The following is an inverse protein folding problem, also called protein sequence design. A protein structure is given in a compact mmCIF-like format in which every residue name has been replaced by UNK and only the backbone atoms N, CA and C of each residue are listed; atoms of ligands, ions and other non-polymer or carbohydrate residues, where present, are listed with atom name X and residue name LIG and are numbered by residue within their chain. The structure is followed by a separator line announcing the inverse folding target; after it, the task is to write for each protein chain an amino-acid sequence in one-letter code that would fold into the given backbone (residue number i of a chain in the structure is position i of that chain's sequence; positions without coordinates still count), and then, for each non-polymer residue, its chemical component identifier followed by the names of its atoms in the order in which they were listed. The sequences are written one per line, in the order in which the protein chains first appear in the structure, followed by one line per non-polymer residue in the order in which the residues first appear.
data_IF_436837739826
#
_entry.id   IF_436837739826
#
_cell.length_a   1.000
_cell.length_b   1.000
_cell.length_c   1.000
_cell.angle_alpha   90.00
_cell.angle_beta   90.00
_cell.angle_gamma   90.00
#
_symmetry.space_group_name_H-M   'P 1'
#
loop_
_entity.id
_entity.type
_entity.pdbx_description
1 polymer ?
#
# COMPACT_ATOMS: atom_id res chain seq x y z
N UNK A 1 -28.34 11.07 -23.98
CA UNK A 1 -27.05 9.92 -23.89
C UNK A 1 -26.26 10.21 -22.25
N UNK A 2 -26.17 11.83 -22.28
CA UNK A 2 -25.16 12.19 -21.22
C UNK A 2 -25.55 11.31 -19.85
N UNK A 3 -26.93 11.11 -19.50
CA UNK A 3 -27.72 10.33 -18.44
C UNK A 3 -27.30 8.98 -18.46
N UNK A 4 -26.93 8.37 -18.99
CA UNK A 4 -26.74 7.08 -18.77
C UNK A 4 -24.87 6.93 -18.53
N UNK A 5 -24.14 7.48 -18.82
CA UNK A 5 -23.06 8.03 -18.79
C UNK A 5 -22.52 8.16 -17.85
N UNK A 6 -23.53 9.06 -16.90
CA UNK A 6 -23.10 9.64 -15.60
C UNK A 6 -23.98 8.14 -14.58
N UNK A 7 -24.76 7.18 -14.65
CA UNK A 7 -24.91 6.29 -14.49
C UNK A 7 -24.12 4.91 -14.13
N UNK A 8 -23.71 5.07 -15.52
CA UNK A 8 -22.20 3.72 -15.70
C UNK A 8 -21.03 4.53 -14.69
N UNK A 9 -20.83 5.59 -14.66
CA UNK A 9 -20.05 6.38 -13.86
C UNK A 9 -19.77 5.97 -12.72
N UNK A 10 -21.06 6.05 -11.82
CA UNK A 10 -21.83 6.13 -10.48
C UNK A 10 -21.42 4.16 -10.06
N UNK A 11 -21.95 3.45 -11.22
CA UNK A 11 -21.54 2.17 -10.60
C UNK A 11 -20.01 1.75 -10.87
N UNK A 12 -19.07 2.27 -11.74
CA UNK A 12 -17.60 1.87 -11.47
C UNK A 12 -17.11 2.44 -10.39
N UNK A 13 -17.59 3.81 -9.76
CA UNK A 13 -17.05 4.65 -8.58
C UNK A 13 -17.83 3.35 -7.31
N UNK A 14 -18.68 3.66 -7.40
CA UNK A 14 -19.24 2.38 -6.28
C UNK A 14 -18.34 1.23 -5.82
N UNK A 15 -17.62 0.33 -6.77
CA UNK A 15 -16.71 -0.86 -6.82
C UNK A 15 -15.52 -0.41 -6.24
N UNK A 16 -14.93 1.21 -6.95
CA UNK A 16 -13.62 1.60 -6.55
C UNK A 16 -13.40 1.73 -5.16
N UNK A 17 -14.35 2.47 -4.84
CA UNK A 17 -14.19 3.14 -3.15
C UNK A 17 -14.19 2.12 -2.21
N UNK A 18 -14.45 1.03 -2.07
CA UNK A 18 -14.13 -0.18 -1.15
C UNK A 18 -13.00 -0.74 -1.68
N UNK A 19 -12.65 -0.96 -2.91
CA UNK A 19 -10.86 -1.34 -3.05
C UNK A 19 -10.15 -0.60 -2.60
N UNK A 20 -10.38 0.98 -2.62
CA UNK A 20 -9.88 2.02 -1.95
C UNK A 20 -9.29 1.85 -0.50
N UNK A 21 -10.49 1.38 0.20
CA UNK A 21 -10.53 1.15 1.25
C UNK A 21 -9.49 0.09 1.88
N UNK A 22 -10.02 -0.61 1.13
CA UNK A 22 -8.78 -2.01 1.65
C UNK A 22 -7.88 -2.37 1.17
N UNK A 23 -7.05 -1.14 0.16
CA UNK A 23 -5.65 -1.28 -0.05
C UNK A 23 -4.91 -0.26 0.65
N UNK A 24 -5.73 0.78 1.39
CA UNK A 24 -5.17 1.56 2.57
C UNK A 24 -5.11 0.85 3.71
N UNK A 25 -5.75 -0.22 4.29
CA UNK A 25 -5.42 -1.22 5.22
C UNK A 25 -4.63 -1.65 5.09
N UNK A 26 -4.63 -2.74 3.83
CA UNK A 26 -3.72 -3.46 3.48
C UNK A 26 -2.13 -3.22 3.90
N UNK A 27 -1.84 -1.52 3.57
CA UNK A 27 -0.70 -0.57 3.32
C UNK A 27 -0.64 -0.49 5.03
N UNK A 28 -1.50 0.34 5.15
CA UNK A 28 -1.09 0.06 7.14
C UNK A 28 -0.68 -1.31 7.94
N UNK A 29 -1.40 -2.15 7.61
CA UNK A 29 -1.24 -3.38 8.22
C UNK A 29 0.32 -3.92 7.93
N UNK A 30 0.63 -3.90 6.26
CA UNK A 30 2.08 -3.77 6.24
C UNK A 30 3.24 -2.74 6.80
N UNK A 31 2.95 -1.78 7.27
CA UNK A 31 3.87 -0.68 7.75
C UNK A 31 3.76 -1.04 9.08
N UNK A 32 2.49 -1.50 9.95
CA UNK A 32 3.12 -2.50 11.12
C UNK A 32 3.66 -3.28 11.02
N UNK A 33 3.66 -4.08 10.34
CA UNK A 33 4.41 -5.31 10.41
C UNK A 33 6.05 -5.16 10.08
N UNK A 34 6.40 -4.20 9.08
CA UNK A 34 7.48 -3.63 8.96
C UNK A 34 8.03 -3.05 10.37
N UNK A 35 7.54 -1.95 10.87
CA UNK A 35 7.88 -1.53 12.30
C UNK A 35 8.10 -2.87 13.43
N UNK A 36 7.33 -3.80 13.61
CA UNK A 36 7.14 -4.32 14.43
C UNK A 36 9.01 -5.63 13.83
N UNK A 37 9.03 -5.73 12.66
CA UNK A 37 10.40 -6.18 12.21
C UNK A 37 11.66 -5.35 12.70
N UNK A 38 11.58 -4.46 12.32
CA UNK A 38 12.41 -3.41 12.83
C UNK A 38 12.35 -3.56 14.18
N UNK A 39 11.68 -3.64 15.08
CA UNK A 39 11.77 -3.74 16.77
C UNK A 39 12.13 -4.88 17.14
N UNK A 40 12.39 -5.82 16.19
CA UNK A 40 12.78 -6.97 16.30
C UNK A 40 14.21 -7.32 16.00
N UNK A 41 14.83 -6.66 15.10
CA UNK A 41 16.24 -6.54 14.57
C UNK A 41 16.80 -5.60 15.92
N UNK A 42 16.10 -4.66 16.09
CA UNK A 42 16.99 -3.85 17.14
C UNK A 42 16.99 -4.39 18.85
N UNK A 43 16.27 -5.31 18.48
CA UNK A 43 16.08 -6.46 20.20
C UNK A 43 17.24 -7.06 19.81
N UNK A 44 17.39 -7.93 18.66
CA UNK A 44 18.73 -8.74 18.43
C UNK A 44 20.03 -7.91 18.54
N UNK A 45 20.30 -6.72 18.40
CA UNK A 45 21.40 -6.03 18.54
C UNK A 45 21.30 -5.29 19.83
N UNK A 46 20.63 -5.54 21.13
CA UNK A 46 20.76 -5.91 22.05
C UNK A 46 21.94 -6.60 22.89
N UNK A 47 21.72 -7.84 21.96
CA UNK A 47 22.69 -9.13 22.40
C UNK A 47 23.96 -9.04 21.72
N UNK A 48 25.06 -9.66 22.70
CA UNK A 48 26.37 -9.81 21.65
C UNK A 48 26.39 -10.41 20.43
N UNK A 49 27.28 -9.44 19.55
CA UNK A 49 27.03 -10.13 18.08
C UNK A 49 27.64 -11.49 17.87
N UNK A 50 27.02 -12.32 18.46
CA UNK A 50 27.38 -13.99 18.25
C UNK A 50 26.35 -13.86 16.39
N UNK A 51 26.57 -15.10 15.74
CA UNK A 51 26.22 -15.06 14.54
C UNK A 51 24.45 -15.88 14.38
N UNK A 52 24.17 -16.16 14.94
CA UNK A 52 22.46 -16.37 15.37
C UNK A 52 22.17 -14.81 15.45
N UNK A 53 22.75 -13.97 16.19
CA UNK A 53 22.16 -12.58 16.75
C UNK A 53 22.35 -11.69 15.09
N UNK A 54 23.54 -11.64 14.08
CA UNK A 54 24.03 -11.18 13.12
C UNK A 54 22.69 -12.00 12.12
N UNK A 55 22.45 -13.16 12.26
CA UNK A 55 21.38 -13.39 11.19
C UNK A 55 20.34 -13.27 11.37
N UNK A 56 19.48 -13.16 13.01
CA UNK A 56 18.70 -12.42 13.49
C UNK A 56 17.98 -11.05 13.31
N UNK A 57 18.81 -10.26 13.05
CA UNK A 57 18.98 -9.01 12.67
C UNK A 57 18.90 -8.79 10.85
N UNK A 58 19.67 -9.67 10.51
CA UNK A 58 19.59 -10.07 8.84
C UNK A 58 18.59 -9.67 8.58
N UNK A 59 17.99 -11.16 8.54
CA UNK A 59 16.31 -12.20 8.66
C UNK A 59 14.98 -10.68 9.21
N UNK A 60 15.35 -9.97 10.22
CA UNK A 60 14.79 -9.04 10.74
C UNK A 60 14.32 -7.40 9.68
N UNK A 61 15.65 -7.06 9.35
CA UNK A 61 15.53 -6.20 8.40
C UNK A 61 15.40 -6.59 6.73
N UNK A 62 14.95 -7.76 6.30
CA UNK A 62 14.58 -8.18 5.30
C UNK A 62 13.10 -8.50 5.14
N UNK A 63 12.59 -8.59 6.03
CA UNK A 63 11.37 -9.03 6.82
C UNK A 63 10.99 -7.35 6.45
N UNK A 64 11.31 -6.24 7.49
CA UNK A 64 10.98 -5.08 7.22
C UNK A 64 10.71 -4.46 6.26
N UNK A 65 11.91 -4.24 5.24
CA UNK A 65 11.99 -3.89 3.75
C UNK A 65 11.16 -4.78 2.67
N UNK A 66 10.66 -5.95 2.83
CA UNK A 66 9.59 -6.69 2.13
C UNK A 66 8.47 -6.60 2.41
N UNK A 67 7.66 -5.59 3.71
CA UNK A 67 6.57 -5.35 4.37
C UNK A 67 6.40 -3.76 3.63
N UNK A 68 7.61 -3.07 3.44
CA UNK A 68 7.26 -1.59 3.65
C UNK A 68 7.31 -1.40 2.15
N UNK A 69 7.80 -2.36 1.07
CA UNK A 69 7.79 -2.62 -0.45
C UNK A 69 6.38 -2.85 -1.00
N UNK A 70 5.63 -3.85 0.12
CA UNK A 70 4.36 -4.33 -0.34
C UNK A 70 3.27 -2.65 0.08
N UNK A 71 3.33 -2.28 1.41
CA UNK A 71 2.55 -1.14 1.80
C UNK A 71 2.57 -0.15 0.84
N UNK A 72 4.07 0.15 0.34
CA UNK A 72 4.49 1.30 -1.25
C UNK A 72 3.95 0.81 -2.00
N UNK A 73 3.71 -0.37 -2.75
CA UNK A 73 2.96 -1.01 -3.98
C UNK A 73 1.60 -0.71 -3.66
N UNK A 74 0.99 -1.07 -2.95
CA UNK A 74 -0.71 -0.81 -2.41
C UNK A 74 -1.05 1.19 -2.90
N UNK A 75 -0.07 1.42 -1.83
CA UNK A 75 -0.51 2.89 -2.12
C UNK A 75 -0.04 3.45 -3.39
N UNK A 76 0.67 2.75 -4.11
CA UNK A 76 1.30 3.38 -5.51
C UNK A 76 0.20 3.14 -6.70
N UNK A 77 -0.14 1.83 -6.44
CA UNK A 77 -1.60 1.70 -6.97
C UNK A 77 -3.21 2.13 -6.90
N UNK A 78 -3.18 3.00 -5.89
CA UNK A 78 -4.43 3.72 -5.50
C UNK A 78 -4.27 4.82 -6.22
N UNK A 79 -2.79 5.48 -6.00
CA UNK A 79 -2.71 6.52 -6.82
C UNK A 79 -2.42 6.84 -8.21
N UNK A 80 -2.14 5.58 -9.13
CA UNK A 80 -2.98 5.28 -10.50
C UNK A 80 -4.21 5.24 -11.04
N UNK A 81 -5.19 4.74 -10.19
CA UNK A 81 -6.44 4.56 -10.03
C UNK A 81 -6.73 5.74 -9.99
N UNK A 82 -6.65 7.05 -8.86
CA UNK A 82 -7.13 8.12 -8.74
C UNK A 82 -6.55 8.94 -9.51
N UNK A 83 -5.41 9.05 -10.12
CA UNK A 83 -5.23 9.60 -11.80
C UNK A 83 -5.66 9.41 -12.91
N UNK A 84 -5.93 8.15 -13.15
CA UNK A 84 -6.91 7.34 -14.32
C UNK A 84 -8.11 7.91 -14.52
N UNK A 85 -9.05 8.17 -13.17
CA UNK A 85 -10.51 8.75 -12.57
C UNK A 85 -10.40 9.87 -13.30
N UNK A 86 -9.24 10.84 -12.50
CA UNK A 86 -9.25 12.34 -12.50
C UNK A 86 -9.07 12.40 -14.35
N UNK A 87 -8.33 12.40 -15.36
CA UNK A 87 -8.10 12.18 -16.52
C UNK A 87 -9.46 11.87 -17.09
N UNK A 88 -9.92 10.66 -16.76
CA UNK A 88 -11.34 10.60 -17.60
C UNK A 88 -12.46 11.56 -17.51
N UNK A 89 -12.52 12.34 -15.83
CA UNK A 89 -13.39 13.42 -15.63
C UNK A 89 -12.95 14.51 -16.43
N UNK A 90 -11.61 15.32 -16.85
CA UNK A 90 -11.26 15.76 -17.00
C UNK A 90 -11.78 15.92 -18.67
N UNK A 91 -11.63 14.51 -19.57
CA UNK A 91 -11.95 14.21 -20.72
C UNK A 91 -12.72 14.46 -21.13
N UNK A 92 -14.12 14.48 -20.32
CA UNK A 92 -15.30 14.13 -20.59
C UNK A 92 -15.73 15.74 -20.16
N UNK A 93 -15.44 16.70 -19.16
CA UNK A 93 -15.26 17.46 -19.04
C UNK A 93 -15.33 18.96 -20.22
N UNK A 94 -14.09 18.43 -20.90
CA UNK A 94 -13.84 19.32 -22.32
C UNK A 94 -14.68 19.04 -23.33
N UNK A 95 -15.65 18.08 -23.52
CA UNK A 95 -16.57 17.67 -24.62
C UNK A 95 -17.73 18.46 -24.26
#
# INVERSE_FOLDING_TARGET
MKTITILFLFAILSGCVTSSKEMEQAARENEERSLAAQERAKRHGEFPGSHDNIEGIERANDDALHFQKEANKDRGAMYEFFSLLLDVVVENYKR
#
